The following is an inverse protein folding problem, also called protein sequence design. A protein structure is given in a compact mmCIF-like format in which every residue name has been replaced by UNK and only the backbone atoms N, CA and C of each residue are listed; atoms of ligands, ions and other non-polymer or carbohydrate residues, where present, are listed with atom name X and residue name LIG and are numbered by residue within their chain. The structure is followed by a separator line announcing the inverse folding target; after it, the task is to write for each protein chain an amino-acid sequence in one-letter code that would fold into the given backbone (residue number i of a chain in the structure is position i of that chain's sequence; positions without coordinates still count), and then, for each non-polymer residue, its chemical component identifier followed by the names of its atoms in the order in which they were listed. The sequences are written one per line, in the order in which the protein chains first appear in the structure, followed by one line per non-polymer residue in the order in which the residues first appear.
data_IF_445157888924
#
_entry.id   IF_445157888924
#
_cell.length_a   1.000
_cell.length_b   1.000
_cell.length_c   1.000
_cell.angle_alpha   90.00
_cell.angle_beta   90.00
_cell.angle_gamma   90.00
#
_symmetry.space_group_name_H-M   'P 1'
#
loop_
_entity.id
_entity.type
_entity.pdbx_description
1 polymer ?
#
# COMPACT_ATOMS: atom_id res chain seq x y z
N UNK A 1 1.00 -10.07 6.26
CA UNK A 1 1.35 -9.28 4.92
C UNK A 1 1.48 -10.00 3.89
N UNK A 2 1.54 -9.52 2.25
CA UNK A 2 1.64 -10.52 1.20
C UNK A 2 2.69 -10.19 1.16
N UNK A 3 2.94 -11.03 -0.31
CA UNK A 3 4.10 -11.05 -0.71
C UNK A 3 3.64 -11.10 -2.80
N UNK A 4 4.52 -10.44 -3.51
CA UNK A 4 4.42 -10.99 -4.84
C UNK A 4 5.97 -11.19 -5.17
N UNK A 5 6.00 -12.08 -6.50
CA UNK A 5 7.70 -12.12 -7.07
C UNK A 5 7.62 -10.78 -7.99
N UNK A 6 8.30 -10.08 -8.13
CA UNK A 6 8.55 -9.04 -9.15
C UNK A 6 9.25 -9.85 -10.65
N UNK A 7 9.31 -9.02 -11.53
CA UNK A 7 9.46 -9.97 -13.05
C UNK A 7 11.13 -9.90 -12.97
N UNK A 8 11.76 -9.32 -11.98
CA UNK A 8 13.39 -9.84 -12.02
C UNK A 8 13.46 -10.71 -10.66
N UNK A 9 12.20 -11.41 -10.23
CA UNK A 9 12.62 -12.56 -8.86
C UNK A 9 12.97 -11.58 -7.62
N UNK A 10 12.70 -10.90 -7.18
CA UNK A 10 12.70 -10.19 -6.02
C UNK A 10 11.25 -9.98 -5.40
N UNK A 11 11.26 -10.64 -4.24
CA UNK A 11 10.02 -10.68 -3.35
C UNK A 11 9.81 -9.22 -2.51
N UNK A 12 8.54 -8.74 -3.25
CA UNK A 12 8.44 -7.54 -2.54
C UNK A 12 7.10 -7.48 -1.69
N UNK A 13 6.92 -7.53 -0.54
CA UNK A 13 6.16 -6.94 0.51
C UNK A 13 5.20 -5.98 0.48
N UNK A 14 3.75 -6.16 0.96
CA UNK A 14 2.84 -5.23 0.63
C UNK A 14 2.01 -5.97 1.44
N UNK A 15 0.86 -4.73 2.09
CA UNK A 15 0.00 -4.51 2.57
C UNK A 15 -1.24 -4.15 1.88
N UNK A 16 -2.70 -4.92 1.78
CA UNK A 16 -3.78 -4.50 0.98
C UNK A 16 -5.28 -4.26 1.89
N UNK A 17 -5.68 -3.00 1.86
CA UNK A 17 -6.90 -2.70 2.45
C UNK A 17 -8.20 -3.28 1.09
N UNK A 18 -8.29 -4.06 1.48
CA UNK A 18 -9.52 -5.03 0.00
C UNK A 18 -11.16 -4.58 0.67
N UNK A 19 -12.32 -4.12 -0.72
CA UNK A 19 -12.80 -3.70 -0.15
C UNK A 19 -13.69 -3.86 -1.12
N UNK A 20 -15.11 -3.90 -1.67
CA UNK A 20 -15.88 -3.48 -2.42
C UNK A 20 -16.01 -1.73 -2.93
N UNK A 21 -15.06 -2.06 -4.32
CA UNK A 21 -15.20 -0.17 -4.78
C UNK A 21 -15.17 -0.62 -6.26
N UNK A 22 -15.39 0.21 -6.94
CA UNK A 22 -15.28 0.23 -8.84
C UNK A 22 -14.63 1.05 -8.69
N UNK A 23 -13.84 2.14 -8.10
CA UNK A 23 -12.54 3.30 -8.12
C UNK A 23 -11.56 2.23 -8.38
N UNK A 24 -10.44 2.26 -9.28
CA UNK A 24 -8.82 2.20 -9.03
C UNK A 24 -8.51 2.30 -7.57
N UNK A 25 -7.24 1.40 -7.60
CA UNK A 25 -6.61 0.95 -6.26
C UNK A 25 -5.56 1.76 -6.74
N UNK A 26 -5.72 2.41 -5.79
CA UNK A 26 -4.26 3.31 -4.84
C UNK A 26 -3.17 2.58 -4.48
N UNK A 27 -1.89 2.96 -4.85
CA UNK A 27 -0.77 2.13 -4.95
C UNK A 27 0.18 3.33 -3.98
N UNK A 28 0.49 2.99 -2.85
CA UNK A 28 1.28 3.65 -1.58
C UNK A 28 2.98 3.43 -1.82
N UNK A 29 3.86 3.97 -2.62
CA UNK A 29 5.58 3.42 -2.38
C UNK A 29 5.89 4.97 -0.90
N UNK A 30 6.53 4.61 -0.17
CA UNK A 30 7.30 4.68 0.78
C UNK A 30 8.56 5.62 0.34
N UNK A 31 8.78 7.08 0.65
CA UNK A 31 10.11 7.60 0.40
C UNK A 31 11.32 6.42 1.00
N UNK A 32 12.83 7.27 0.57
CA UNK A 32 14.10 6.79 1.27
C UNK A 32 14.40 6.35 2.65
N UNK A 33 14.73 5.12 2.90
CA UNK A 33 14.86 4.75 4.45
C UNK A 33 13.01 5.10 5.47
N UNK A 34 12.20 4.63 4.79
CA UNK A 34 11.05 4.43 5.46
C UNK A 34 10.31 3.49 5.29
N UNK A 35 9.20 3.31 5.69
CA UNK A 35 7.86 2.41 5.52
C UNK A 35 6.80 2.96 5.44
N UNK A 36 5.56 2.17 5.12
CA UNK A 36 4.27 2.57 4.93
C UNK A 36 3.62 2.84 6.04
N UNK A 37 4.39 2.45 7.56
CA UNK A 37 3.21 2.66 8.48
C UNK A 37 3.60 3.90 8.61
N UNK A 38 5.34 4.83 8.72
CA UNK A 38 5.45 6.14 9.23
C UNK A 38 4.93 7.02 7.96
N UNK A 39 4.89 6.90 6.93
CA UNK A 39 4.57 7.70 5.80
C UNK A 39 3.01 7.58 5.95
N UNK A 40 2.12 6.43 6.05
CA UNK A 40 0.92 6.53 5.17
C UNK A 40 -0.29 6.44 6.02
N UNK A 41 0.68 5.20 7.28
CA UNK A 41 -0.71 4.40 8.36
C UNK A 41 -0.96 5.34 9.62
N UNK A 42 0.10 6.11 10.20
CA UNK A 42 0.18 6.50 11.10
C UNK A 42 -0.11 8.27 11.45
N UNK A 43 0.02 8.55 10.03
CA UNK A 43 -1.04 10.33 9.54
C UNK A 43 -1.66 9.90 9.24
N UNK A 44 -2.79 8.46 8.83
CA UNK A 44 -3.91 8.76 8.74
C UNK A 44 -4.57 8.77 6.56
N UNK A 45 -3.32 8.86 6.46
CA UNK A 45 -3.72 8.57 4.79
C UNK A 45 -4.49 7.81 4.22
N UNK A 46 -4.00 6.14 4.70
CA UNK A 46 -4.98 5.07 4.40
C UNK A 46 -6.28 5.48 4.71
N UNK A 47 -6.64 5.81 6.26
CA UNK A 47 -7.93 5.87 6.37
C UNK A 47 -8.95 7.21 5.70
N UNK A 48 -7.80 7.92 5.23
CA UNK A 48 -8.84 9.40 4.29
C UNK A 48 -8.47 8.52 2.90
N UNK A 49 -8.20 7.61 2.65
CA UNK A 49 -8.51 7.12 0.71
C UNK A 49 -9.81 5.78 1.39
N UNK A 50 -9.53 5.11 2.02
CA UNK A 50 -10.69 4.53 2.69
C UNK A 50 -11.81 5.21 2.52
N UNK A 51 -12.09 6.05 3.11
CA UNK A 51 -13.24 6.70 3.54
C UNK A 51 -13.86 7.40 2.35
N UNK A 52 -12.41 7.57 1.39
CA UNK A 52 -13.45 8.31 -0.22
C UNK A 52 -13.64 6.93 -1.00
N UNK A 53 -14.02 5.89 -0.23
CA UNK A 53 -14.32 4.60 -1.17
C UNK A 53 -13.16 3.81 -1.54
N UNK A 54 -12.16 4.42 -1.62
CA UNK A 54 -11.01 3.60 -2.70
C UNK A 54 -10.16 2.39 -1.77
N UNK A 55 -9.83 1.67 -2.77
CA UNK A 55 -9.05 0.28 -1.86
C UNK A 55 -7.50 0.57 -2.26
N UNK A 56 -6.69 0.75 -1.31
CA UNK A 56 -5.39 1.05 -1.33
C UNK A 56 -4.23 -0.15 -0.42
N UNK A 57 -3.14 0.26 -1.10
CA UNK A 57 -2.29 -1.00 -1.06
C UNK A 57 -0.98 -0.10 -0.97
N UNK A 58 -0.19 -0.63 0.06
CA UNK A 58 1.18 -0.22 0.74
C UNK A 58 2.14 -0.91 0.38
N UNK A 59 3.40 -0.60 -0.96
CA UNK A 59 4.31 -1.50 -0.74
C UNK A 59 5.28 -0.94 0.22
N UNK A 60 6.16 -2.11 0.28
CA UNK A 60 7.43 -2.43 1.58
C UNK A 60 8.57 -2.59 0.50
N UNK A 61 9.19 -1.16 -0.40
CA UNK A 61 10.01 -1.55 -1.11
C UNK A 61 11.54 -2.40 -0.77
N UNK A 62 12.23 -2.99 -0.97
CA UNK A 62 13.24 -3.61 -1.40
C UNK A 62 14.92 -3.02 -1.79
#
# INVERSE_FOLDING_TARGET
MQTFTASDGTAIAYRLWERSSDLPLVVLHHGLVSDGHVNWIGPGIVDALLASGRRVAAIDAR
#
